data_IF_771712422145
#
_entry.id   IF_771712422145
#
_cell.length_a   1.000
_cell.length_b   1.000
_cell.length_c   1.000
_cell.angle_alpha   90.00
_cell.angle_beta   90.00
_cell.angle_gamma   90.00
#
_symmetry.space_group_name_H-M   'P 1'
#
loop_
_entity.id
_entity.type
_entity.pdbx_description
1 polymer ?
#
# COMPACT_ATOMS: atom_id res chain seq x y z
N UNK A 1 0.26 -8.24 -18.76
CA UNK A 1 1.24 -7.46 -18.07
C UNK A 1 1.29 -8.16 -16.16
N UNK A 2 1.98 -8.19 -15.46
CA UNK A 2 1.81 -8.84 -13.79
C UNK A 2 1.63 -7.99 -12.79
N UNK A 3 0.70 -7.68 -12.32
CA UNK A 3 0.68 -6.38 -10.78
C UNK A 3 1.13 -7.23 -9.73
N UNK A 4 1.77 -7.11 -8.62
CA UNK A 4 1.34 -7.56 -7.28
C UNK A 4 0.39 -6.68 -6.35
N UNK A 5 -0.60 -6.98 -5.91
CA UNK A 5 -1.83 -5.75 -5.37
C UNK A 5 -1.65 -6.13 -3.63
N UNK A 6 -1.24 -4.81 -3.02
CA UNK A 6 -0.72 -4.86 -1.67
C UNK A 6 -2.06 -4.23 -0.93
N UNK A 7 -2.65 -4.69 0.05
CA UNK A 7 -4.31 -3.98 0.38
C UNK A 7 -3.67 -2.96 1.73
N UNK A 8 -4.76 -2.47 2.32
CA UNK A 8 -4.74 -1.64 3.07
C UNK A 8 -4.97 -2.47 4.47
N UNK A 9 -4.33 -1.99 5.86
CA UNK A 9 -4.93 -2.45 6.98
C UNK A 9 -5.80 -2.48 7.00
N UNK A 10 -6.75 -3.78 7.66
CA UNK A 10 -7.72 -4.04 7.75
C UNK A 10 -8.72 -4.07 6.86
N UNK A 11 -7.94 -4.72 5.59
CA UNK A 11 -8.55 -4.82 4.04
C UNK A 11 -8.32 -6.48 3.95
N UNK A 12 -8.33 -7.61 3.06
CA UNK A 12 -8.06 -8.87 2.73
C UNK A 12 -7.50 -8.86 1.11
N UNK A 13 -7.07 -9.75 0.53
CA UNK A 13 -6.84 -9.80 -0.97
C UNK A 13 -8.20 -9.73 -1.81
N UNK A 14 -9.20 -10.19 -1.36
CA UNK A 14 -10.50 -9.80 -1.91
C UNK A 14 -11.32 -9.00 -2.09
N UNK A 15 -10.17 -7.87 -1.38
CA UNK A 15 -11.00 -6.23 -1.69
C UNK A 15 -10.66 -5.86 -2.84
N UNK A 16 -9.76 -6.22 -3.74
CA UNK A 16 -9.05 -6.19 -4.43
C UNK A 16 -10.39 -6.77 -6.22
N UNK A 17 -11.04 -7.56 -5.74
CA UNK A 17 -12.34 -8.17 -6.96
C UNK A 17 -12.34 -7.62 -7.91
N UNK A 18 -13.38 -6.24 -6.50
CA UNK A 18 -13.79 -5.24 -8.10
C UNK A 18 -12.61 -4.95 -8.98
N UNK A 19 -11.72 -4.01 -8.37
CA UNK A 19 -10.79 -3.12 -9.22
C UNK A 19 -10.08 -4.22 -10.72
N UNK A 20 -9.90 -5.61 -10.15
CA UNK A 20 -9.19 -6.66 -11.21
C UNK A 20 -10.17 -6.88 -11.87
N UNK A 21 -11.69 -7.09 -11.96
CA UNK A 21 -12.85 -7.16 -12.76
C UNK A 21 -13.00 -6.10 -14.20
N UNK A 22 -12.32 -4.78 -13.66
CA UNK A 22 -12.16 -3.72 -14.64
C UNK A 22 -11.24 -3.26 -15.53
N UNK A 23 -9.56 -4.23 -14.83
CA UNK A 23 -8.55 -3.99 -15.30
C UNK A 23 -8.70 -5.04 -17.05
N UNK A 24 -7.94 -4.58 -18.01
CA UNK A 24 -7.90 -5.64 -19.54
C UNK A 24 -7.63 -7.23 -18.96
N UNK A 25 -7.96 -8.05 -19.66
CA UNK A 25 -7.88 -9.62 -19.86
C UNK A 25 -6.40 -9.80 -19.52
N UNK A 26 -5.69 -9.24 -20.31
CA UNK A 26 -4.61 -9.22 -20.72
C UNK A 26 -3.76 -8.64 -19.23
N UNK A 27 -4.48 -8.63 -18.25
CA UNK A 27 -3.40 -7.93 -16.82
C UNK A 27 -3.31 -9.17 -16.17
N UNK A 28 -2.64 -9.94 -15.62
CA UNK A 28 -1.94 -10.67 -14.97
C UNK A 28 -1.87 -9.48 -13.33
N UNK A 29 -2.84 -10.84 -12.47
CA UNK A 29 -2.37 -10.04 -11.10
C UNK A 29 -2.62 -11.08 -10.10
N UNK A 30 -1.59 -10.65 -9.12
CA UNK A 30 -1.40 -11.60 -7.63
C UNK A 30 -1.74 -10.64 -6.33
N UNK A 31 -2.52 -10.87 -5.32
CA UNK A 31 -2.91 -10.53 -4.55
C UNK A 31 -2.80 -11.26 -3.01
N UNK A 32 -1.54 -11.37 -2.84
CA UNK A 32 -1.20 -11.89 -1.35
C UNK A 32 -2.03 -11.35 0.12
N UNK A 33 -2.27 -12.00 0.91
CA UNK A 33 -2.75 -12.02 2.34
C UNK A 33 -1.88 -11.63 3.00
N UNK A 34 -1.80 -10.04 3.13
CA UNK A 34 -0.49 -9.45 3.89
C UNK A 34 -0.55 -9.96 5.56
N UNK A 35 -1.72 -10.83 6.09
CA UNK A 35 -1.49 -11.51 7.44
C UNK A 35 -0.28 -12.54 6.94
N UNK A 36 0.03 -13.17 6.05
CA UNK A 36 0.57 -14.35 5.93
C UNK A 36 2.09 -14.32 6.04
N UNK A 37 2.42 -12.67 5.93
CA UNK A 37 3.38 -12.15 5.87
C UNK A 37 4.37 -11.72 7.47
N UNK A 38 3.36 -12.62 8.64
CA UNK A 38 3.13 -12.69 9.48
C UNK A 38 3.68 -13.78 10.30
N UNK A 39 4.45 -14.04 11.21
CA UNK A 39 4.45 -15.14 12.28
C UNK A 39 3.67 -15.23 13.61
N UNK A 40 3.06 -16.16 14.53
CA UNK A 40 2.08 -16.03 15.28
C UNK A 40 3.07 -15.31 16.39
N UNK A 41 2.72 -14.01 16.67
CA UNK A 41 3.53 -13.44 18.20
C UNK A 41 3.99 -12.16 17.68
N UNK A 42 4.68 -12.23 16.29
CA UNK A 42 5.45 -11.41 15.68
C UNK A 42 4.74 -10.59 14.70
N UNK A 43 4.15 -9.58 15.08
CA UNK A 43 3.67 -8.85 14.11
C UNK A 43 4.05 -7.01 14.19
N UNK A 44 5.33 -7.42 13.87
CA UNK A 44 5.89 -5.93 13.65
C UNK A 44 6.49 -5.75 12.14
N UNK A 45 6.37 -4.62 11.84
CA UNK A 45 6.66 -4.02 10.29
C UNK A 45 7.93 -4.91 9.80
N UNK A 46 8.98 -4.94 10.29
CA UNK A 46 10.31 -5.42 10.00
C UNK A 46 9.88 -6.95 9.67
N UNK A 47 9.31 -7.49 10.48
CA UNK A 47 9.03 -8.93 10.27
C UNK A 47 8.44 -9.20 8.78
N UNK A 48 7.06 -8.68 8.56
CA UNK A 48 6.30 -8.01 7.19
C UNK A 48 6.96 -8.06 6.35
N UNK A 49 7.79 -6.78 6.06
CA UNK A 49 8.61 -6.61 5.41
C UNK A 49 9.65 -7.39 4.33
N UNK A 50 10.27 -8.54 5.94
CA UNK A 50 11.02 -9.15 5.36
C UNK A 50 10.46 -10.12 4.85
N UNK A 51 9.12 -10.89 4.91
CA UNK A 51 8.33 -12.05 4.63
C UNK A 51 8.15 -11.52 3.18
N UNK A 52 7.85 -9.90 3.01
CA UNK A 52 7.20 -9.70 1.57
C UNK A 52 8.67 -9.82 0.67
N UNK A 53 9.70 -9.24 1.19
CA UNK A 53 11.02 -9.44 0.48
C UNK A 53 11.27 -10.85 -0.16
N UNK A 54 11.05 -11.61 0.57
CA UNK A 54 10.73 -13.09 0.66
C UNK A 54 10.23 -13.78 -0.55
N UNK A 55 8.92 -13.34 -0.13
CA UNK A 55 7.86 -13.50 -1.58
C UNK A 55 8.21 -13.22 -2.91
N UNK A 56 9.08 -11.57 -2.56
CA UNK A 56 9.14 -11.21 -3.82
C UNK A 56 10.51 -11.78 -5.07
N UNK A 57 11.06 -12.91 -4.39
CA UNK A 57 12.31 -13.70 -4.74
C UNK A 57 11.19 -14.58 -5.71
N UNK A 58 10.17 -14.62 -5.25
CA UNK A 58 9.35 -16.12 -6.12
C UNK A 58 9.42 -15.59 -7.65
N UNK A 59 9.48 -14.13 -7.96
CA UNK A 59 9.18 -13.96 -9.57
C UNK A 59 10.71 -13.35 -10.15
N UNK A 60 11.31 -13.80 -11.12
CA UNK A 60 12.61 -13.73 -12.06
C UNK A 60 12.31 -11.85 -12.47
N UNK A 61 11.50 -12.00 -12.73
CA UNK A 61 10.87 -10.37 -13.94
C UNK A 61 10.55 -9.39 -12.74
N UNK A 62 11.31 -8.11 -13.24
CA UNK A 62 11.01 -6.78 -12.52
C UNK A 62 9.22 -6.44 -12.11
N UNK A 63 9.06 -6.30 -11.11
CA UNK A 63 7.21 -6.62 -10.51
C UNK A 63 6.80 -4.89 -10.90
N UNK A 64 5.56 -4.96 -11.40
CA UNK A 64 4.90 -3.95 -10.85
C UNK A 64 4.16 -3.56 -9.97
N UNK A 65 4.23 -2.93 -8.88
CA UNK A 65 3.49 -2.79 -7.30
C UNK A 65 2.60 -1.96 -7.01
N UNK A 66 1.51 -2.52 -6.91
CA UNK A 66 0.17 -1.05 -6.41
C UNK A 66 -0.15 -1.97 -4.80
N UNK A 67 0.12 -1.01 -4.14
CA UNK A 67 -0.15 -0.79 -2.91
C UNK A 67 -1.39 0.32 -2.43
N UNK A 68 -1.85 0.05 -1.23
CA UNK A 68 -3.39 0.76 -0.88
C UNK A 68 -2.69 0.81 0.72
N UNK A 69 -2.27 2.34 1.24
CA UNK A 69 -2.23 2.71 2.12
C UNK A 69 -0.62 2.23 3.32
N UNK A 70 -0.72 0.62 3.93
CA UNK A 70 -0.14 0.00 4.70
C UNK A 70 0.29 -0.90 3.01
N UNK A 71 -0.10 -1.58 2.06
CA UNK A 71 0.45 -2.00 1.04
C UNK A 71 1.32 -1.26 0.43
N UNK A 72 1.20 0.46 0.48
CA UNK A 72 1.45 1.53 -0.03
C UNK A 72 2.85 1.56 0.28
N UNK A 73 3.13 1.61 1.57
CA UNK A 73 4.30 1.44 2.72
C UNK A 73 4.92 0.60 2.17
N UNK A 74 4.90 -1.22 1.97
CA UNK A 74 5.63 -1.79 2.14
C UNK A 74 6.18 -2.33 0.29
N UNK A 75 5.15 -1.55 -0.13
CA UNK A 75 5.42 -1.29 -1.79
C UNK A 75 6.39 -0.58 -2.08
N UNK A 76 6.22 1.02 -1.69
CA UNK A 76 7.85 1.67 -1.25
C UNK A 76 9.17 1.82 -0.71
N UNK A 77 9.13 0.79 0.26
CA UNK A 77 9.99 0.36 0.98
C UNK A 77 11.04 -0.49 0.20
N UNK A 78 10.06 -1.37 -0.93
CA UNK A 78 10.77 -2.36 -1.45
C UNK A 78 10.86 -1.71 -2.64
N UNK A 79 10.61 -0.49 -3.15
CA UNK A 79 11.37 -0.30 -4.45
C UNK A 79 12.34 0.94 -4.22
N UNK A 80 12.64 1.34 -2.79
CA UNK A 80 14.04 2.29 -2.27
C UNK A 80 14.78 0.98 -2.35
N UNK A 81 14.53 -0.12 -1.39
CA UNK A 81 15.49 -1.10 -1.11
C UNK A 81 16.26 -2.16 -2.40
N UNK A 82 15.43 -2.06 -3.40
CA UNK A 82 15.22 -2.81 -4.67
C UNK A 82 15.21 -1.95 -6.02
N UNK A 83 15.60 -1.15 -6.47
CA UNK A 83 15.00 -0.29 -7.26
C UNK A 83 14.93 -0.68 -8.89
N UNK A 84 15.91 -1.87 -8.89
CA UNK A 84 16.33 -2.60 -10.27
C UNK A 84 15.22 -3.65 -10.43
N UNK A 85 14.76 -3.92 -9.04
CA UNK A 85 13.35 -5.23 -8.95
C UNK A 85 11.88 -4.96 -9.06
N UNK A 86 11.81 -3.32 -9.67
CA UNK A 86 10.46 -2.43 -9.50
C UNK A 86 9.94 -1.80 -10.88
N UNK A 87 9.74 -2.25 -11.61
CA UNK A 87 9.53 -1.86 -13.20
C UNK A 87 8.78 -0.65 -13.09
N UNK A 88 7.17 -0.46 -12.27
CA UNK A 88 6.12 0.42 -12.06
C UNK A 88 5.74 0.23 -10.67
N UNK A 89 5.32 1.89 -10.40
CA UNK A 89 4.77 1.67 -8.34
C UNK A 89 3.72 2.63 -8.81
N UNK A 90 2.42 1.97 -7.87
CA UNK A 90 1.25 2.35 -7.88
C UNK A 90 1.56 2.71 -6.01
N UNK A 91 1.05 3.92 -5.92
CA UNK A 91 0.96 4.24 -4.07
C UNK A 91 -0.29 5.04 -3.51
N UNK A 92 -1.56 4.37 -3.43
CA UNK A 92 -2.68 4.85 -2.67
C UNK A 92 -2.50 5.31 -1.30
N UNK A 93 -2.92 6.61 -1.33
CA UNK A 93 -2.68 7.09 -0.20
C UNK A 93 -1.53 7.01 0.77
N UNK A 94 -0.35 6.88 0.17
CA UNK A 94 0.60 6.81 0.61
C UNK A 94 0.79 7.35 1.92
N UNK A 95 1.70 6.80 2.94
CA UNK A 95 2.90 7.48 3.74
C UNK A 95 4.27 7.37 3.39
N UNK A 96 5.39 8.01 3.37
CA UNK A 96 6.30 7.89 3.69
C UNK A 96 7.47 8.55 4.77
N UNK A 97 7.26 9.49 5.40
CA UNK A 97 7.17 9.80 6.92
C UNK A 97 5.94 9.48 7.68
N UNK A 98 6.07 8.80 8.98
CA UNK A 98 4.98 7.99 9.70
C UNK A 98 4.02 9.96 10.53
N UNK A 99 3.18 9.86 10.61
CA UNK A 99 2.43 10.44 11.53
C UNK A 99 2.42 10.19 12.86
N UNK A 100 3.32 10.03 13.42
CA UNK A 100 3.39 9.46 15.10
C UNK A 100 2.25 10.09 15.81
N UNK A 101 1.66 11.03 16.08
CA UNK A 101 0.48 12.00 15.91
C UNK A 101 -1.00 10.65 15.90
N UNK A 102 -1.30 10.92 14.37
CA UNK A 102 -2.26 10.17 14.09
C UNK A 102 -2.28 8.35 14.37
N UNK A 103 -1.05 7.97 14.60
CA UNK A 103 -0.92 6.61 14.69
C UNK A 103 -1.06 6.22 16.36
N UNK A 104 -0.78 7.13 17.05
CA UNK A 104 -1.07 7.21 18.43
C UNK A 104 -2.96 7.15 18.53
N UNK A 105 -3.21 8.25 17.94
CA UNK A 105 -5.08 8.11 17.69
C UNK A 105 -5.58 6.77 17.40
N UNK A 106 -5.41 6.93 16.07
CA UNK A 106 -5.69 5.20 15.48
C UNK A 106 -5.23 4.17 16.81
N UNK A 107 -4.00 3.95 17.55
CA UNK A 107 -4.04 2.96 18.44
C UNK A 107 -5.05 3.18 19.35
N UNK A 108 -5.21 4.40 19.96
CA UNK A 108 -6.14 4.70 21.19
C UNK A 108 -7.78 4.12 20.90
N UNK A 109 -8.10 4.50 19.11
CA UNK A 109 -9.13 3.95 18.78
C UNK A 109 -9.50 2.60 18.76
N UNK A 110 -8.07 1.86 18.06
CA UNK A 110 -8.65 0.14 18.28
C UNK A 110 -8.51 -0.67 19.69
N UNK A 111 -7.84 0.33 20.55
CA UNK A 111 -8.32 -0.08 21.68
C UNK A 111 -9.51 -0.44 22.40
N UNK A 112 -10.32 0.51 21.94
CA UNK A 112 -11.84 0.96 22.34
C UNK A 112 -12.72 -0.03 21.20
N UNK A 113 -12.16 -0.59 19.99
CA UNK A 113 -13.30 -1.05 18.57
C UNK A 113 -13.17 -2.54 19.60
N UNK A 114 -14.09 -3.28 19.13
CA UNK A 114 -14.83 -4.58 19.38
C UNK A 114 -13.98 -5.48 18.26
N UNK A 115 -13.40 -6.72 19.32
CA UNK A 115 -12.31 -7.82 18.56
C UNK A 115 -13.82 -8.13 17.02
N UNK A 116 -14.85 -8.59 17.25
CA UNK A 116 -15.67 -8.31 16.27
C UNK A 116 -14.83 -7.76 14.60
N UNK A 117 -14.66 -6.23 14.89
CA UNK A 117 -14.09 -5.51 13.81
C UNK A 117 -12.98 -6.41 12.99
N UNK A 118 -12.22 -6.99 13.60
CA UNK A 118 -10.64 -7.86 13.36
C UNK A 118 -10.63 -9.54 13.09
N UNK A 119 -12.25 -9.96 13.18
CA UNK A 119 -12.19 -11.88 12.41
C UNK A 119 -12.31 -11.09 11.16
N UNK A 120 -11.76 -12.10 10.67
CA UNK A 120 -11.34 -12.26 9.07
C UNK A 120 -10.83 -11.59 7.68
N UNK A 121 -9.74 -10.79 8.85
CA UNK A 121 -8.77 -10.10 8.24
C UNK A 121 -7.07 -10.63 8.99
N UNK A 122 -7.14 -11.98 9.90
CA UNK A 122 -5.98 -12.41 10.21
C UNK A 122 -5.27 -12.18 10.72
N UNK A 123 -5.65 -11.28 11.63
CA UNK A 123 -4.50 -10.12 12.74
C UNK A 123 -5.59 -10.19 13.91
N UNK A 124 -5.52 -10.01 14.67
CA UNK A 124 -5.61 -9.92 16.29
C UNK A 124 -6.29 -7.81 16.47
N UNK A 125 -6.81 -7.66 17.51
CA UNK A 125 -6.36 -6.15 17.28
C UNK A 125 -5.25 -5.80 18.11
N UNK A 126 -4.44 -6.81 19.10
CA UNK A 126 -3.19 -6.64 20.04
C UNK A 126 -2.68 -6.47 18.68
N UNK A 127 -2.31 -7.07 17.38
CA UNK A 127 -1.32 -7.38 16.36
C UNK A 127 -1.45 -5.91 15.68
N UNK A 128 -2.36 -5.36 15.74
CA UNK A 128 -2.83 -4.24 14.79
C UNK A 128 -2.05 -2.85 15.81
N UNK A 129 -2.36 -3.45 16.94
CA UNK A 129 -1.76 -1.96 17.53
C UNK A 129 -0.20 -1.99 17.58
N UNK A 130 0.56 -3.39 17.61
CA UNK A 130 1.67 -3.98 17.35
C UNK A 130 2.32 -3.29 16.20
N UNK A 131 1.95 -3.76 14.90
CA UNK A 131 2.44 -3.34 13.45
C UNK A 131 2.47 -1.52 13.54
N UNK A 132 0.92 -0.99 13.91
CA UNK A 132 1.21 0.38 13.69
C UNK A 132 2.22 0.96 15.20
N UNK A 133 2.25 0.40 15.92
CA UNK A 133 3.82 1.16 17.28
C UNK A 133 4.87 0.69 16.39
N UNK A 134 5.15 -0.33 15.61
CA UNK A 134 6.90 -0.83 15.34
C UNK A 134 6.82 0.40 13.84
N UNK A 135 6.00 1.17 13.17
CA UNK A 135 5.84 1.39 12.27
C UNK A 135 6.38 3.54 12.51
N UNK A 136 6.07 3.58 14.11
CA UNK A 136 6.06 4.99 14.84
C UNK A 136 6.99 5.72 14.36
N UNK A 137 8.41 5.22 13.83
CA UNK A 137 9.16 6.03 13.41
C UNK A 137 10.27 5.82 12.10
N UNK A 138 9.46 5.08 11.40
CA UNK A 138 9.58 4.92 9.72
C UNK A 138 9.83 6.43 9.65
N UNK A 139 10.77 6.57 8.76
CA UNK A 139 10.33 7.81 7.65
C UNK A 139 11.62 7.73 6.44
N UNK A 140 11.13 7.90 5.47
CA UNK A 140 11.56 7.32 4.17
C UNK A 140 12.13 8.58 3.20
N UNK A 141 11.87 10.02 3.83
CA UNK A 141 12.51 11.16 3.20
C UNK A 141 13.84 11.04 2.32
N UNK A 142 14.57 10.61 3.06
CA UNK A 142 16.06 10.52 2.85
C UNK A 142 16.44 9.38 1.73
N UNK A 143 15.29 8.73 1.49
CA UNK A 143 16.18 7.59 0.43
C UNK A 143 14.67 7.43 -0.87
N UNK A 144 14.41 8.34 -0.90
CA UNK A 144 13.14 8.78 -1.86
C UNK A 144 13.39 8.49 -3.18
N UNK A 145 15.16 9.02 -3.08
CA UNK A 145 15.76 9.65 -4.52
C UNK A 145 16.34 7.88 -4.94
N UNK A 146 16.78 7.18 -4.42
CA UNK A 146 16.69 5.80 -4.86
C UNK A 146 15.45 5.10 -5.64
N UNK A 147 14.48 5.62 -5.46
CA UNK A 147 13.08 5.24 -6.43
C UNK A 147 13.25 5.80 -7.92
N UNK A 148 14.24 4.88 -8.53
CA UNK A 148 14.10 5.15 -10.08
C UNK A 148 13.11 4.67 -11.28
N UNK A 149 12.50 3.79 -11.06
CA UNK A 149 10.97 3.90 -11.59
C UNK A 149 9.63 4.62 -12.23
N UNK A 150 9.31 4.64 -12.75
CA UNK A 150 7.67 5.11 -12.50
C UNK A 150 6.47 4.76 -11.95
N UNK A 151 6.32 6.11 -10.95
CA UNK A 151 5.28 6.44 -10.12
C UNK A 151 3.87 6.76 -10.17
N UNK A 152 3.26 6.43 -9.87
CA UNK A 152 1.75 6.61 -9.70
C UNK A 152 1.37 7.15 -8.40
N UNK A 153 0.85 8.06 -7.97
CA UNK A 153 0.65 8.72 -6.63
C UNK A 153 -0.99 8.47 -6.49
N UNK A 154 -1.77 7.90 -5.79
CA UNK A 154 -3.35 8.07 -5.51
C UNK A 154 -3.89 8.42 -4.54
N UNK A 155 -4.69 9.23 -4.62
CA UNK A 155 -5.39 9.48 -3.28
C UNK A 155 -6.97 9.50 -3.49
N UNK A 156 -7.41 8.93 -2.49
CA UNK A 156 -9.10 9.52 -3.21
C UNK A 156 -9.64 11.01 -3.07
N UNK A 157 -10.38 11.50 -3.41
CA UNK A 157 -11.06 12.59 -3.62
C UNK A 157 -11.04 13.35 -2.42
N UNK A 158 -12.28 12.58 -1.38
CA UNK A 158 -12.82 12.65 -0.13
C UNK A 158 -11.63 12.77 1.18
N UNK A 159 -10.19 11.86 0.67
CA UNK A 159 -8.98 11.52 1.71
C UNK A 159 -8.27 12.78 2.10
N UNK A 160 -9.24 13.36 2.56
CA UNK A 160 -8.24 14.83 3.31
C UNK A 160 -7.26 14.80 4.07
N UNK A 161 -6.84 13.53 4.53
CA UNK A 161 -5.98 13.29 5.62
C UNK A 161 -5.04 12.97 5.06
N UNK A 162 -4.61 12.14 4.13
CA UNK A 162 -3.61 11.36 3.09
C UNK A 162 -3.17 12.07 2.01
N UNK A 163 -4.02 12.87 1.66
CA UNK A 163 -3.78 13.80 0.26
C UNK A 163 -2.58 14.87 0.43
N UNK A 164 -2.39 15.00 1.51
CA UNK A 164 -1.17 16.51 1.48
C UNK A 164 0.24 15.61 1.47
N UNK A 165 0.41 13.97 2.21
CA UNK A 165 0.99 13.24 1.99
C UNK A 165 1.34 12.56 0.65
N UNK A 166 0.38 12.62 0.01
CA UNK A 166 0.18 11.94 -1.01
C UNK A 166 0.99 13.21 -2.55
N UNK A 167 0.75 14.55 -2.05
CA UNK A 167 0.93 14.93 -3.06
C UNK A 167 2.85 15.51 -2.73
N UNK A 168 2.72 16.02 -1.98
CA UNK A 168 4.29 16.05 -1.03
C UNK A 168 5.74 15.05 -1.28
N UNK A 169 4.73 13.75 -1.50
CA UNK A 169 5.85 12.26 -1.91
C UNK A 169 5.53 12.69 -3.75
N UNK A 170 4.63 12.96 -4.05
CA UNK A 170 4.46 13.07 -5.55
C UNK A 170 5.87 14.19 -6.05
N UNK A 171 5.91 15.31 -4.88
CA UNK A 171 7.32 16.27 -5.28
C UNK A 171 8.70 15.93 -5.23
N UNK A 172 8.69 14.60 -4.17
CA UNK A 172 9.96 14.34 -3.74
C UNK A 172 10.42 13.29 -5.02
N UNK A 173 9.10 12.75 -5.38
CA UNK A 173 9.90 11.46 -6.26
C UNK A 173 10.21 11.79 -7.72
N UNK A 174 11.27 11.42 -8.72
CA UNK A 174 12.18 12.20 -9.87
C UNK A 174 11.30 12.13 -11.09
N UNK A 175 10.05 10.29 -11.10
CA UNK A 175 9.46 10.32 -11.71
C UNK A 175 7.81 9.80 -11.26
N UNK A 176 7.33 10.84 -10.72
CA UNK A 176 6.12 10.62 -10.03
C UNK A 176 5.33 11.43 -10.56
N UNK A 177 3.56 10.92 -10.51
CA UNK A 177 2.57 11.47 -11.21
C UNK A 177 1.68 11.55 -10.14
N UNK A 178 0.65 12.66 -9.54
CA UNK A 178 -0.28 12.81 -8.98
C UNK A 178 -1.51 12.40 -9.81
N UNK A 179 -2.62 11.55 -9.16
CA UNK A 179 -3.78 11.99 -9.58
C UNK A 179 -4.94 11.26 -8.82
N UNK A 180 -6.11 12.11 -8.22
CA UNK A 180 -7.03 11.78 -7.29
C UNK A 180 -8.53 11.07 -8.34
N UNK A 181 -9.04 10.06 -7.24
CA UNK A 181 -9.79 8.98 -7.47
C UNK A 181 -11.23 9.86 -7.37
N UNK A 182 -12.19 9.88 -8.26
CA UNK A 182 -13.23 10.66 -7.72
C UNK A 182 -14.01 10.09 -7.05
N UNK A 183 -15.19 10.57 -6.16
CA UNK A 183 -16.09 9.59 -5.05
C UNK A 183 -15.74 8.90 -4.52
N UNK A 184 -14.39 8.87 -4.01
CA UNK A 184 -14.07 7.92 -3.20
C UNK A 184 -13.56 9.07 -2.18
N UNK A 185 -12.99 7.59 -0.96
CA UNK A 185 -12.28 8.06 0.40
C UNK A 185 -10.83 7.74 -0.09
N UNK A 186 -10.29 6.64 0.93
CA UNK A 186 -9.17 6.43 2.17
C UNK A 186 -9.31 4.71 0.58
N UNK A 187 -10.36 4.38 0.61
CA UNK A 187 -10.52 2.89 0.33
C UNK A 187 -10.85 3.01 -0.64
N UNK A 188 -10.43 3.73 -1.30
CA UNK A 188 -10.38 3.55 -3.24
C UNK A 188 -10.36 2.27 -4.25
N UNK A 189 -10.48 1.08 -3.47
CA UNK A 189 -10.43 0.09 -4.36
C UNK A 189 -12.12 -0.44 -3.85
N UNK A 190 -12.30 -0.07 -3.21
CA UNK A 190 -14.07 -0.42 -2.64
C UNK A 190 -14.73 0.82 -3.20
N UNK A 191 -14.67 1.99 -2.74
CA UNK A 191 -15.14 3.63 -3.33
C UNK A 191 -15.23 3.33 -4.86
N UNK A 192 -14.39 3.65 -5.49
CA UNK A 192 -15.00 3.58 -6.81
C UNK A 192 -13.31 2.62 -7.63
N UNK A 193 -13.87 0.81 -7.92
CA UNK A 193 -12.79 0.20 -8.25
C UNK A 193 -12.25 0.38 -10.36
N UNK A 194 -13.50 1.05 -10.51
CA UNK A 194 -13.75 1.16 -11.86
C UNK A 194 -12.40 2.45 -12.34
N UNK A 195 -12.71 3.55 -11.37
CA UNK A 195 -11.76 4.83 -11.35
C UNK A 195 -10.91 4.71 -11.06
N UNK A 196 -10.26 3.17 -10.38
CA UNK A 196 -8.72 2.71 -9.88
C UNK A 196 -8.08 2.09 -11.09
N UNK A 197 -9.19 1.24 -11.41
CA UNK A 197 -8.79 0.31 -12.60
C UNK A 197 -7.86 1.44 -14.00
N UNK A 198 -8.98 2.11 -14.05
CA UNK A 198 -8.45 3.31 -15.24
C UNK A 198 -7.02 3.81 -15.64
N UNK A 199 -7.19 4.38 -14.11
CA UNK A 199 -5.76 4.70 -13.66
C UNK A 199 -4.60 4.37 -13.76
N UNK A 200 -4.84 2.74 -12.88
CA UNK A 200 -3.74 1.92 -12.79
C UNK A 200 -3.35 1.83 -14.94
N UNK A 201 -4.20 1.53 -15.85
CA UNK A 201 -3.89 1.36 -17.18
C UNK A 201 -3.18 2.79 -17.80
N UNK A 202 -3.52 3.74 -16.89
CA UNK A 202 -2.46 5.33 -17.83
C UNK A 202 -1.12 4.91 -17.32
N UNK A 203 -0.94 4.78 -16.36
CA UNK A 203 0.44 4.27 -16.15
C UNK A 203 1.03 3.38 -16.64
N UNK A 204 0.58 2.28 -17.72
CA UNK A 204 1.18 1.81 -18.36
C UNK A 204 1.52 2.14 -20.04
N UNK A 205 0.99 3.08 -20.18
CA UNK A 205 0.81 4.23 -21.51
C UNK A 205 1.99 5.29 -21.48
N UNK A 206 2.68 5.14 -20.65
CA UNK A 206 3.93 5.99 -20.32
C UNK A 206 5.24 4.83 -20.00
#
# INVERSE_FOLDING_TARGET
MKYILLHGMGQNASSWDKTISFLPDNTETVCPELSDFFTEGNCYYSKMYSSFCEYCNNFSEPLNLCGLSLGAVLALNYAIDFPQRVKSLILIAPQYDMPKFLLKVQNVLFKFMPESRFKGIGLTKKDFITLTNSMADMDFTSDLENVSCPVLVLCGEKDNVNKKAAIKITEKLSRAKFSTIENSGHEVNIDNPNGLAKAMEELNVV
#
